data_IF_386819350760
#
_entry.id   IF_386819350760
#
_cell.length_a   1.000
_cell.length_b   1.000
_cell.length_c   1.000
_cell.angle_alpha   90.00
_cell.angle_beta   90.00
_cell.angle_gamma   90.00
#
_symmetry.space_group_name_H-M   'P 1'
#
loop_
_entity.id
_entity.type
_entity.pdbx_description
1 polymer ?
#
# COMPACT_ATOMS: atom_id res chain seq x y z
N UNK A 1 -17.03 -4.37 -7.56
CA UNK A 1 -17.54 -3.47 -6.73
C UNK A 1 -17.46 -4.17 -5.41
N UNK A 2 -17.97 -5.06 -4.94
CA UNK A 2 -18.23 -5.95 -4.04
C UNK A 2 -16.54 -6.72 -3.36
N UNK A 3 -16.36 -7.75 -4.31
CA UNK A 3 -14.91 -8.27 -4.66
C UNK A 3 -14.02 -7.01 -4.15
N UNK A 4 -13.70 -5.71 -4.45
CA UNK A 4 -12.87 -4.64 -4.11
C UNK A 4 -12.97 -4.51 -2.70
N UNK A 5 -14.06 -4.32 -2.06
CA UNK A 5 -14.57 -3.95 -0.34
C UNK A 5 -14.01 -5.19 0.08
N UNK A 6 -14.60 -6.33 -0.40
CA UNK A 6 -13.91 -8.12 0.48
C UNK A 6 -12.30 -7.61 0.48
N UNK A 7 -11.80 -7.43 -0.32
CA UNK A 7 -10.01 -7.15 -0.54
C UNK A 7 -9.88 -6.08 1.03
N UNK A 8 -10.27 -4.61 1.04
CA UNK A 8 -10.06 -4.29 1.73
C UNK A 8 -10.27 -4.58 3.07
N UNK A 9 -11.29 -5.57 3.45
CA UNK A 9 -11.75 -6.16 4.44
C UNK A 9 -10.54 -7.19 4.91
N UNK A 10 -10.11 -7.87 4.35
CA UNK A 10 -8.97 -9.33 3.68
C UNK A 10 -7.92 -8.34 4.01
N UNK A 11 -7.19 -7.59 3.31
CA UNK A 11 -5.91 -6.60 3.68
C UNK A 11 -5.72 -6.23 5.11
N UNK A 12 -7.03 -5.80 6.21
CA UNK A 12 -7.15 -5.28 7.15
C UNK A 12 -7.54 -6.10 8.11
N UNK A 13 -8.02 -7.66 8.15
CA UNK A 13 -7.72 -8.45 9.08
C UNK A 13 -6.30 -8.90 8.69
N UNK A 14 -5.65 -9.14 7.78
CA UNK A 14 -4.37 -9.79 7.94
C UNK A 14 -3.20 -8.73 8.64
N UNK A 15 -3.33 -7.77 8.22
CA UNK A 15 -2.96 -6.84 9.15
C UNK A 15 -2.75 -6.58 10.28
N UNK A 16 -4.13 -6.41 10.68
CA UNK A 16 -4.30 -6.10 12.77
C UNK A 16 -3.97 -7.86 13.15
N UNK A 17 -4.20 -9.19 12.23
CA UNK A 17 -3.80 -10.06 12.64
C UNK A 17 -2.08 -10.65 13.39
N UNK A 18 -1.63 -9.78 11.94
CA UNK A 18 -0.08 -9.77 12.39
C UNK A 18 0.15 -8.83 13.44
N UNK A 19 -0.38 -7.70 13.71
CA UNK A 19 -0.13 -6.54 14.48
C UNK A 19 -0.43 -7.51 15.91
N UNK A 20 -1.58 -7.84 16.12
CA UNK A 20 -1.58 -8.29 17.06
C UNK A 20 -0.84 -9.63 17.45
N UNK A 21 -0.53 -10.33 16.68
CA UNK A 21 0.47 -11.57 17.36
C UNK A 21 2.33 -10.69 17.50
N UNK A 22 2.43 -10.00 16.60
CA UNK A 22 3.50 -9.40 17.36
C UNK A 22 3.46 -8.28 18.13
N UNK A 23 2.48 -8.08 18.59
CA UNK A 23 2.13 -7.28 19.99
C UNK A 23 1.87 -8.26 21.20
N UNK A 24 1.94 -9.56 20.89
CA UNK A 24 1.74 -10.72 22.54
C UNK A 24 3.20 -10.53 22.59
N UNK A 25 4.15 -10.62 21.96
CA UNK A 25 5.69 -10.99 21.76
C UNK A 25 6.12 -9.09 22.19
N UNK A 26 5.68 -8.36 21.94
CA UNK A 26 6.32 -6.85 21.98
C UNK A 26 5.28 -6.06 22.75
N UNK A 27 4.83 -6.24 23.87
CA UNK A 27 4.07 -4.92 23.65
C UNK A 27 4.19 -3.55 24.00
N UNK A 28 3.47 -2.97 23.50
CA UNK A 28 3.55 -2.01 23.22
C UNK A 28 2.52 -0.98 22.68
N UNK A 29 2.87 0.32 22.22
CA UNK A 29 1.83 1.16 21.17
C UNK A 29 2.46 0.90 20.09
N UNK A 30 4.38 0.65 20.16
CA UNK A 30 4.58 0.58 18.28
C UNK A 30 4.34 -0.53 17.31
N UNK A 31 3.78 -1.55 17.96
CA UNK A 31 3.11 -2.54 17.16
C UNK A 31 1.99 -2.34 15.98
N UNK A 32 0.82 -1.08 16.72
CA UNK A 32 -0.24 -0.66 16.25
C UNK A 32 0.28 0.57 15.45
N UNK A 33 1.57 1.18 15.75
CA UNK A 33 1.26 2.72 14.99
C UNK A 33 2.24 2.07 13.43
N UNK A 34 3.11 1.09 13.26
CA UNK A 34 3.72 0.23 12.34
C UNK A 34 2.68 -0.17 11.47
N UNK A 35 1.10 -1.33 12.22
CA UNK A 35 0.14 -1.31 11.46
C UNK A 35 -0.73 -0.67 10.95
N UNK A 36 -0.68 0.31 11.50
CA UNK A 36 -1.71 1.49 11.11
C UNK A 36 -1.06 2.15 9.66
N UNK A 37 0.01 2.59 10.25
CA UNK A 37 0.90 3.27 9.15
C UNK A 37 0.61 2.34 7.69
N UNK A 38 0.71 0.95 7.82
CA UNK A 38 1.18 0.02 6.75
C UNK A 38 -0.36 0.26 6.31
N UNK A 39 -1.38 0.12 7.16
CA UNK A 39 -2.96 0.14 6.57
C UNK A 39 -3.85 1.31 5.43
N UNK A 40 -2.81 2.33 5.89
CA UNK A 40 -3.01 3.88 5.41
C UNK A 40 -2.38 3.84 4.61
N UNK A 41 -1.17 3.58 3.76
CA UNK A 41 -0.43 3.41 2.55
C UNK A 41 -1.28 2.58 2.08
N UNK A 42 -2.34 1.34 2.78
CA UNK A 42 -2.91 0.73 1.44
C UNK A 42 -3.96 0.69 0.51
N UNK A 43 -4.70 1.69 1.68
CA UNK A 43 -5.85 2.69 1.51
C UNK A 43 -5.53 3.55 0.50
N UNK A 44 -4.22 4.40 0.89
CA UNK A 44 -4.39 5.57 0.04
C UNK A 44 -3.71 5.43 -1.76
N UNK A 45 -2.98 3.77 -1.72
CA UNK A 45 -2.34 3.52 -2.54
C UNK A 45 -3.87 3.15 -3.66
N UNK A 46 -4.77 2.67 -3.15
CA UNK A 46 -6.19 2.02 -3.96
C UNK A 46 -6.73 2.96 -4.43
N UNK A 47 -6.80 4.16 -2.97
CA UNK A 47 -7.64 5.44 -3.20
C UNK A 47 -7.10 6.12 -4.61
N UNK A 48 -5.99 6.84 -4.64
CA UNK A 48 -4.98 7.04 -5.49
C UNK A 48 -5.28 6.56 -7.12
N UNK A 49 -5.30 5.50 -7.11
CA UNK A 49 -5.59 5.04 -8.24
C UNK A 49 -7.14 5.38 -9.07
N UNK A 50 -8.31 5.20 -8.36
CA UNK A 50 -9.69 5.10 -8.43
C UNK A 50 -9.73 6.61 -8.45
N UNK A 51 -9.22 7.68 -7.57
CA UNK A 51 -9.47 8.94 -7.40
C UNK A 51 -9.00 9.71 -8.86
N UNK A 52 -7.60 9.13 -9.62
CA UNK A 52 -7.10 9.65 -10.59
C UNK A 52 -8.24 9.35 -11.77
N UNK A 53 -8.25 7.94 -11.88
CA UNK A 53 -9.19 7.26 -13.10
C UNK A 53 -10.56 8.43 -12.94
N UNK A 54 -11.35 8.93 -12.18
CA UNK A 54 -12.04 9.65 -11.71
C UNK A 54 -12.16 11.11 -12.20
N UNK A 55 -11.00 11.14 -12.15
CA UNK A 55 -10.51 12.79 -12.44
C UNK A 55 -10.04 12.96 -14.10
N UNK A 56 -9.87 11.91 -14.66
CA UNK A 56 -8.81 12.37 -16.06
C UNK A 56 -9.51 11.79 -16.51
N UNK A 57 -10.15 9.91 -16.20
CA UNK A 57 -10.88 9.33 -17.02
C UNK A 57 -10.31 8.73 -17.58
N UNK A 58 -8.43 8.16 -17.21
CA UNK A 58 -7.41 7.50 -17.94
C UNK A 58 -6.84 7.36 -16.56
N UNK A 59 -6.21 6.03 -17.38
CA UNK A 59 -5.69 5.12 -15.84
C UNK A 59 -4.32 5.69 -16.07
N UNK A 60 -4.00 5.73 -14.76
CA UNK A 60 -2.73 6.27 -14.22
C UNK A 60 -1.60 5.76 -14.93
N UNK A 61 0.19 6.47 -14.81
CA UNK A 61 0.66 6.39 -15.64
C UNK A 61 1.56 4.80 -15.41
N UNK A 62 1.81 3.83 -16.17
CA UNK A 62 2.90 2.77 -15.43
C UNK A 62 4.24 3.15 -15.00
N UNK A 63 3.90 3.10 -13.87
CA UNK A 63 5.33 2.82 -13.41
C UNK A 63 6.04 1.44 -12.16
N UNK A 64 7.49 1.70 -12.59
CA UNK A 64 7.81 0.12 -11.58
C UNK A 64 6.93 0.14 -9.83
N UNK A 65 7.28 1.35 -9.79
CA UNK A 65 7.17 1.57 -8.25
C UNK A 65 5.84 1.60 -8.04
N UNK A 66 4.83 1.79 -8.97
CA UNK A 66 3.24 1.35 -8.72
C UNK A 66 3.22 -0.30 -9.11
N UNK A 67 4.26 -0.95 -9.71
CA UNK A 67 3.54 -1.83 -9.68
C UNK A 67 4.04 -3.00 -8.76
N UNK A 68 5.11 -2.48 -7.63
CA UNK A 68 5.32 -2.87 -6.34
C UNK A 68 3.90 -2.55 -5.33
N UNK A 69 3.42 -1.49 -5.84
CA UNK A 69 1.76 -1.42 -4.73
C UNK A 69 0.89 -2.29 -5.11
N UNK A 70 1.06 -2.88 -6.16
CA UNK A 70 -0.35 -3.81 -6.19
C UNK A 70 -0.66 -5.00 -5.00
N UNK A 71 -1.67 -5.16 -4.85
CA UNK A 71 -2.47 -6.30 -3.75
C UNK A 71 -1.54 -7.47 -3.97
N UNK A 72 -1.60 -7.63 -5.17
CA UNK A 72 -0.89 -9.10 -5.44
C UNK A 72 0.45 -9.47 -4.82
N UNK A 73 1.30 -8.52 -5.06
CA UNK A 73 2.65 -7.97 -4.60
C UNK A 73 2.52 -8.17 -3.31
N UNK A 74 1.59 -7.23 -2.57
CA UNK A 74 1.37 -6.93 -1.15
C UNK A 74 1.69 -8.32 -0.43
N UNK A 75 0.45 -9.11 -0.94
CA UNK A 75 0.13 -10.33 -0.09
C UNK A 75 1.62 -11.59 -0.51
N UNK A 76 2.04 -11.53 -1.53
CA UNK A 76 3.13 -12.05 -2.01
C UNK A 76 4.59 -11.70 -0.92
N UNK A 77 4.56 -10.50 -0.73
CA UNK A 77 5.59 -10.19 0.56
C UNK A 77 4.84 -10.69 2.00
N UNK A 78 4.00 -10.43 2.60
CA UNK A 78 3.21 -10.62 3.60
C UNK A 78 3.86 -11.92 3.43
N UNK A 79 3.06 -13.16 2.42
CA UNK A 79 3.70 -14.12 2.63
C UNK A 79 4.75 -14.74 2.57
N UNK A 80 5.73 -14.23 1.99
CA UNK A 80 7.34 -14.85 2.42
C UNK A 80 7.57 -14.15 3.53
N UNK A 81 7.45 -13.14 4.03
CA UNK A 81 7.81 -12.71 5.38
C UNK A 81 7.20 -13.69 6.42
N UNK A 82 5.96 -14.50 6.30
CA UNK A 82 5.46 -15.47 6.75
C UNK A 82 6.71 -16.66 7.26
N UNK A 83 6.61 -17.35 5.86
CA UNK A 83 7.88 -17.94 5.72
C UNK A 83 9.06 -17.93 6.61
N UNK A 84 9.79 -16.69 6.18
CA UNK A 84 10.89 -16.63 7.36
C UNK A 84 10.34 -16.44 8.76
N UNK A 85 9.59 -16.23 9.24
CA UNK A 85 8.90 -15.83 10.59
C UNK A 85 9.10 -14.45 10.94
N UNK A 86 9.06 -14.09 9.67
CA UNK A 86 9.55 -12.12 9.95
C UNK A 86 7.96 -11.24 9.59
N UNK A 87 6.59 -11.54 9.75
CA UNK A 87 5.39 -11.28 8.58
C UNK A 87 5.21 -9.75 8.92
N UNK A 88 5.22 -9.73 10.44
CA UNK A 88 5.45 -7.91 10.44
C UNK A 88 6.39 -6.97 10.22
N UNK A 89 7.62 -7.45 9.88
CA UNK A 89 8.60 -6.87 9.14
C UNK A 89 8.58 -6.64 7.82
N UNK A 90 8.02 -7.96 7.25
CA UNK A 90 7.23 -7.79 5.71
C UNK A 90 5.96 -6.64 5.59
N UNK A 91 4.92 -7.10 6.79
CA UNK A 91 3.97 -5.59 6.93
C UNK A 91 4.58 -4.34 6.68
N UNK A 92 5.80 -3.86 7.56
CA UNK A 92 5.82 -2.58 7.50
C UNK A 92 6.71 -2.37 6.26
N UNK A 93 7.56 -3.14 5.52
CA UNK A 93 8.23 -2.86 4.35
C UNK A 93 7.52 -2.21 3.05
N UNK A 94 6.29 -3.57 3.17
CA UNK A 94 5.48 -3.14 2.01
C UNK A 94 4.42 -2.19 2.29
N UNK A 95 4.44 -1.28 3.28
CA UNK A 95 3.69 -0.43 4.09
C UNK A 95 4.29 0.70 3.22
N UNK A 96 5.94 0.74 3.75
CA UNK A 96 6.36 1.96 3.41
C UNK A 96 6.66 1.91 2.11
N UNK A 97 6.72 0.92 0.77
CA UNK A 97 6.91 0.78 -0.33
C UNK A 97 5.65 1.42 -1.09
N UNK A 98 3.96 1.42 0.13
CA UNK A 98 3.18 1.85 -0.67
C UNK A 98 2.92 3.61 -0.70
N UNK A 99 3.86 4.01 0.45
CA UNK A 99 3.91 5.47 0.77
C UNK A 99 5.02 5.91 -0.40
N UNK A 100 6.47 5.24 -0.29
CA UNK A 100 7.25 5.84 -1.73
C UNK A 100 6.08 5.69 -2.78
N UNK A 101 5.66 4.45 -3.31
CA UNK A 101 4.57 4.75 -4.41
C UNK A 101 3.97 5.67 -4.76
N UNK A 102 2.82 6.42 -3.29
CA UNK A 102 2.08 7.34 -3.18
C UNK A 102 2.75 8.48 -3.83
N UNK A 103 3.82 8.88 -3.37
CA UNK A 103 4.69 9.93 -3.42
C UNK A 103 5.52 9.74 -4.39
N UNK A 104 5.88 8.91 -5.28
CA UNK A 104 6.41 8.89 -6.67
C UNK A 104 5.50 9.37 -7.55
N UNK A 105 4.55 8.93 -7.80
CA UNK A 105 3.18 8.83 -8.41
C UNK A 105 2.50 10.82 -8.67
N UNK A 106 2.70 11.14 -7.18
CA UNK A 106 2.43 12.62 -7.01
C UNK A 106 3.66 13.31 -7.77
N UNK A 107 4.50 12.95 -7.48
CA UNK A 107 5.93 13.66 -8.38
C UNK A 107 5.93 13.06 -10.16
N UNK A 108 5.54 12.11 -10.47
CA UNK A 108 5.33 11.65 -11.64
C UNK A 108 3.82 12.53 -12.52
N UNK A 109 3.20 12.97 -11.77
CA UNK A 109 1.89 13.40 -12.28
C UNK A 109 2.27 14.90 -12.41
N UNK A 110 2.65 15.33 -11.61
CA UNK A 110 2.84 16.78 -11.43
C UNK A 110 4.29 16.64 -12.58
N UNK A 111 5.12 16.85 -12.87
CA UNK A 111 6.25 16.56 -13.79
C UNK A 111 5.43 16.81 -15.23
N UNK A 112 4.24 15.10 -15.37
CA UNK A 112 3.60 15.50 -16.70
C UNK A 112 3.12 16.72 -17.17
N UNK A 113 2.34 16.88 -16.35
CA UNK A 113 1.37 18.31 -16.28
C UNK A 113 2.38 19.30 -16.88
N UNK A 114 3.15 19.25 -16.12
CA UNK A 114 4.50 20.54 -16.04
C UNK A 114 4.98 20.55 -17.82
N UNK A 115 5.05 19.47 -18.18
CA UNK A 115 5.52 19.36 -19.95
C UNK A 115 4.62 19.52 -20.62
N UNK A 116 3.00 19.42 -20.40
CA UNK A 116 2.36 19.33 -21.30
C UNK A 116 1.46 20.97 -21.35
N UNK A 117 2.02 21.57 -20.66
CA UNK A 117 1.51 22.99 -20.43
C UNK A 117 2.56 23.67 -21.77
N UNK A 118 3.74 23.42 -22.05
CA UNK A 118 4.87 24.10 -22.52
C UNK A 118 4.48 24.02 -23.95
N UNK A 119 3.81 23.12 -24.83
CA UNK A 119 3.18 23.21 -26.04
C UNK A 119 1.97 24.08 -26.69
#
# INVERSE_FOLDING_TARGET
WFDTILDRYVDTAISIGIGYSFWLTHPGVLPWIGCILALVGFILASYLKKEYFRRYFEEMPKSFIRTLTKRDIRLFVIFIGAIVNKPYWALIGIGIISHIGIGWSFLEIYFRKNHSGRM
#
